data_IF_457094889013
#
_entry.id   IF_457094889013
#
_cell.length_a   1.000
_cell.length_b   1.000
_cell.length_c   1.000
_cell.angle_alpha   90.00
_cell.angle_beta   90.00
_cell.angle_gamma   90.00
#
_symmetry.space_group_name_H-M   'P 1'
#
loop_
_entity.id
_entity.type
_entity.pdbx_description
1 polymer ?
#
# COMPACT_ATOMS: atom_id res chain seq x y z
N UNK A 1 -16.81 13.48 3.18
CA UNK A 1 -16.17 12.52 2.15
C UNK A 1 -16.05 13.26 0.56
N UNK A 2 -17.92 12.98 -0.03
CA UNK A 2 -18.18 13.73 -1.35
C UNK A 2 -18.13 15.13 -1.62
N UNK A 3 -17.79 15.92 -0.95
CA UNK A 3 -18.04 17.22 -1.36
C UNK A 3 -16.26 17.27 -1.39
N UNK A 4 -15.45 16.60 -1.44
CA UNK A 4 -13.60 16.85 -1.18
C UNK A 4 -13.07 16.27 -2.55
N UNK A 5 -13.81 15.37 -3.37
CA UNK A 5 -14.17 14.56 -5.16
C UNK A 5 -14.55 15.37 -5.68
N UNK A 6 -14.01 15.31 -6.99
CA UNK A 6 -13.95 15.90 -8.08
C UNK A 6 -15.37 15.56 -8.64
N UNK A 7 -16.59 16.53 -9.15
CA UNK A 7 -18.10 16.05 -9.18
C UNK A 7 -18.23 14.71 -10.43
N UNK A 8 -17.06 14.74 -10.92
CA UNK A 8 -17.35 13.31 -11.67
C UNK A 8 -16.71 11.74 -11.26
N UNK A 9 -16.40 11.91 -9.99
CA UNK A 9 -16.05 11.17 -9.22
C UNK A 9 -17.32 10.01 -8.76
N UNK A 10 -17.55 9.31 -8.53
CA UNK A 10 -18.60 8.32 -8.44
C UNK A 10 -18.21 7.48 -7.35
N UNK A 11 -18.89 7.26 -6.09
CA UNK A 11 -18.90 6.30 -5.27
C UNK A 11 -20.54 5.60 -4.60
N UNK A 12 -19.71 4.23 -5.14
CA UNK A 12 -20.10 2.96 -5.32
C UNK A 12 -20.10 1.74 -4.73
N UNK A 13 -21.09 0.48 -4.18
CA UNK A 13 -20.97 -0.44 -3.83
C UNK A 13 -21.35 -1.40 -5.17
N UNK A 14 -20.68 -2.84 -4.63
CA UNK A 14 -20.39 -4.08 -5.78
C UNK A 14 -20.48 -5.39 -4.46
N UNK A 15 -21.39 -6.25 -4.45
CA UNK A 15 -21.26 -7.36 -3.60
C UNK A 15 -20.75 -8.17 -4.86
N UNK A 16 -18.90 -8.95 -4.06
CA UNK A 16 -18.39 -9.95 -4.95
C UNK A 16 -18.69 -11.49 -3.80
N UNK A 17 -18.56 -12.42 -4.70
CA UNK A 17 -18.40 -13.84 -4.91
C UNK A 17 -17.92 -14.17 -3.30
N UNK A 18 -16.15 -13.32 -2.79
CA UNK A 18 -15.91 -13.43 -2.08
C UNK A 18 -16.77 -13.18 -0.52
N UNK A 19 -17.89 -12.73 -0.69
CA UNK A 19 -18.13 -12.44 0.51
C UNK A 19 -18.87 -10.97 0.93
N UNK A 20 -17.38 -10.49 0.26
CA UNK A 20 -17.51 -8.49 0.69
C UNK A 20 -18.57 -7.62 -0.14
N UNK A 21 -19.07 -6.73 0.30
CA UNK A 21 -19.62 -5.70 -0.49
C UNK A 21 -18.59 -4.17 -0.50
N UNK A 22 -17.86 -4.40 -1.79
CA UNK A 22 -16.62 -3.54 -1.94
C UNK A 22 -17.08 -2.37 -2.10
N UNK A 23 -16.59 -1.12 -1.42
CA UNK A 23 -16.57 -0.07 -1.74
C UNK A 23 -15.58 0.43 -2.66
N UNK A 24 -16.05 1.72 -3.90
CA UNK A 24 -15.16 1.83 -5.00
C UNK A 24 -15.60 3.44 -5.30
N UNK A 25 -14.84 4.11 -5.49
CA UNK A 25 -14.74 5.01 -5.96
C UNK A 25 -14.38 4.84 -7.69
N UNK A 26 -15.05 5.77 -8.94
CA UNK A 26 -15.18 5.21 -10.06
C UNK A 26 -15.05 6.94 -10.75
N UNK A 27 -14.14 7.21 -11.72
CA UNK A 27 -14.10 8.22 -12.34
C UNK A 27 -14.37 7.91 -14.02
N UNK A 28 -14.94 8.11 -15.01
CA UNK A 28 -15.35 8.15 -16.26
C UNK A 28 -15.69 9.36 -16.92
N UNK A 29 -15.04 10.21 -18.00
CA UNK A 29 -15.74 11.28 -18.78
C UNK A 29 -16.52 10.84 -19.71
N UNK A 30 -16.18 9.48 -20.94
CA UNK A 30 -16.40 9.69 -21.90
C UNK A 30 -17.23 7.62 -21.77
N UNK A 31 -18.52 7.44 -21.36
CA UNK A 31 -18.75 6.55 -21.58
C UNK A 31 -18.38 5.45 -22.98
N UNK A 32 -17.91 5.32 -23.23
CA UNK A 32 -17.77 3.91 -24.75
C UNK A 32 -17.35 2.88 -23.78
N UNK A 33 -18.21 1.87 -24.25
CA UNK A 33 -17.91 0.29 -24.00
C UNK A 33 -16.62 -0.54 -24.20
N UNK A 34 -16.03 0.30 -24.70
CA UNK A 34 -14.36 0.00 -25.20
C UNK A 34 -13.26 0.81 -24.02
N UNK A 35 -13.59 1.55 -23.15
CA UNK A 35 -12.63 2.12 -22.76
C UNK A 35 -11.78 1.86 -21.62
N UNK A 36 -10.21 1.82 -21.78
CA UNK A 36 -9.32 0.68 -20.81
C UNK A 36 -9.68 1.18 -19.89
N UNK A 37 -9.46 -0.07 -18.80
CA UNK A 37 -9.87 0.26 -17.67
C UNK A 37 -8.15 0.25 -16.43
N UNK A 38 -8.69 1.20 -15.71
CA UNK A 38 -7.20 1.32 -14.52
C UNK A 38 -7.67 0.92 -13.36
N UNK A 39 -7.21 -0.12 -12.46
CA UNK A 39 -7.35 0.12 -11.19
C UNK A 39 -6.56 -0.19 -10.78
N UNK A 40 -6.92 0.65 -9.30
CA UNK A 40 -6.12 0.96 -8.35
C UNK A 40 -6.33 0.77 -6.94
N UNK A 41 -5.21 0.64 -5.80
CA UNK A 41 -5.02 -0.06 -5.02
C UNK A 41 -4.20 0.54 -4.11
N UNK A 42 -4.89 0.85 -3.01
CA UNK A 42 -4.49 1.79 -1.92
C UNK A 42 -3.59 0.98 -0.76
N UNK A 43 -2.70 1.39 0.16
CA UNK A 43 -1.60 0.91 0.90
C UNK A 43 -2.10 1.47 2.71
N UNK A 44 -1.39 1.27 3.66
CA UNK A 44 -1.88 1.27 4.68
C UNK A 44 -1.42 2.82 4.89
N UNK A 45 -2.17 3.87 5.82
CA UNK A 45 -3.07 3.53 6.32
C UNK A 45 -4.03 4.55 5.72
N UNK A 46 -4.28 4.16 3.87
CA UNK A 46 -5.20 4.65 3.28
C UNK A 46 -6.37 3.67 2.70
N UNK A 47 -7.16 4.65 1.95
CA UNK A 47 -8.52 4.04 1.18
C UNK A 47 -8.14 4.33 0.16
N UNK A 48 -9.53 3.79 -0.42
CA UNK A 48 -9.91 4.28 -2.30
C UNK A 48 -9.56 5.60 -2.35
N UNK A 49 -10.45 6.76 -1.01
CA UNK A 49 -9.22 8.32 -1.33
C UNK A 49 -8.32 8.88 -1.55
N UNK A 50 -7.33 7.67 -1.81
CA UNK A 50 -5.68 8.55 -1.95
C UNK A 50 -5.54 8.67 -3.15
N UNK A 51 -6.11 8.28 -4.21
CA UNK A 51 -6.33 8.22 -5.68
C UNK A 51 -7.26 9.19 -5.87
N UNK A 52 -7.68 10.34 -5.00
CA UNK A 52 -8.90 10.97 -5.36
C UNK A 52 -8.29 12.12 -6.55
N UNK A 53 -7.09 12.70 -6.50
CA UNK A 53 -6.46 13.47 -7.62
C UNK A 53 -5.91 12.41 -8.92
N UNK A 54 -5.82 11.44 -8.94
CA UNK A 54 -5.29 10.42 -9.59
C UNK A 54 -5.95 10.21 -10.68
N UNK A 55 -7.36 9.90 -10.02
CA UNK A 55 -8.96 9.26 -10.69
C UNK A 55 -9.45 10.24 -11.80
N UNK A 56 -9.27 11.86 -11.73
CA UNK A 56 -9.80 12.10 -12.74
C UNK A 56 -8.65 12.87 -13.79
N UNK A 57 -7.57 13.18 -13.40
CA UNK A 57 -6.47 13.07 -14.65
C UNK A 57 -6.43 12.08 -15.01
N UNK A 58 -6.53 10.55 -15.08
CA UNK A 58 -6.24 9.29 -15.87
C UNK A 58 -7.65 9.28 -16.72
N UNK A 59 -9.02 9.77 -15.98
CA UNK A 59 -10.00 9.61 -16.77
C UNK A 59 -10.37 10.78 -17.86
N UNK A 60 -9.70 11.92 -17.93
CA UNK A 60 -9.51 13.14 -18.84
C UNK A 60 -9.17 12.59 -19.77
N UNK A 61 -7.81 11.15 -20.00
CA UNK A 61 -7.02 10.94 -21.08
C UNK A 61 -7.88 9.41 -21.55
N UNK A 62 -9.28 9.59 -21.27
CA UNK A 62 -10.08 8.75 -22.15
C UNK A 62 -10.05 7.19 -21.02
N UNK A 63 -9.55 6.87 -19.86
CA UNK A 63 -9.95 5.44 -19.03
C UNK A 63 -11.08 5.49 -18.23
N UNK A 64 -10.98 4.49 -18.29
CA UNK A 64 -12.41 4.04 -16.74
C UNK A 64 -11.44 3.59 -15.67
N UNK A 65 -11.37 4.76 -15.10
CA UNK A 65 -10.42 4.73 -13.58
C UNK A 65 -11.23 3.99 -12.37
N UNK A 66 -10.77 2.98 -11.66
CA UNK A 66 -11.12 2.41 -10.23
C UNK A 66 -10.80 2.16 -9.66
N UNK A 67 -10.79 2.96 -8.09
CA UNK A 67 -10.08 3.09 -7.40
C UNK A 67 -10.80 2.35 -5.67
N UNK A 68 -10.62 0.49 -5.34
CA UNK A 68 -10.69 0.17 -4.36
C UNK A 68 -10.84 0.32 -2.85
N UNK A 69 -11.55 0.42 -2.45
CA UNK A 69 -11.12 0.15 -0.68
C UNK A 69 -11.50 -2.12 -0.33
N UNK A 70 -10.05 -1.88 -0.35
CA UNK A 70 -9.50 -2.95 -0.29
C UNK A 70 -10.16 -3.80 0.99
N UNK A 71 -10.33 -5.16 1.25
CA UNK A 71 -10.61 -6.27 2.44
C UNK A 71 -9.72 -5.48 3.56
N UNK A 72 -11.23 -4.97 4.70
CA UNK A 72 -10.41 -4.57 6.00
C UNK A 72 -9.90 -2.91 6.25
N UNK A 73 -10.79 -2.21 4.62
CA UNK A 73 -10.60 -0.82 4.67
C UNK A 73 -11.80 0.34 4.90
N UNK A 74 -11.59 0.94 4.67
CA UNK A 74 -12.36 2.29 4.02
C UNK A 74 -14.01 1.65 4.42
N UNK A 75 -14.61 1.50 3.38
CA UNK A 75 -16.38 1.50 3.62
C UNK A 75 -16.50 -0.05 2.95
N UNK A 76 -15.47 -0.99 2.42
CA UNK A 76 -15.61 -2.57 2.54
C UNK A 76 -16.25 -2.56 3.53
N UNK A 77 -17.65 -3.70 3.16
CA UNK A 77 -17.96 -4.28 4.68
C UNK A 77 -17.82 -5.94 4.17
N UNK A 78 -17.10 -6.91 5.43
CA UNK A 78 -17.14 -7.93 5.27
C UNK A 78 -15.64 -8.71 5.86
N UNK A 79 -15.58 -9.49 5.89
CA UNK A 79 -13.94 -9.91 6.49
C UNK A 79 -13.83 -10.03 8.52
N UNK A 80 -12.80 -10.42 8.87
CA UNK A 80 -12.92 -10.61 9.84
C UNK A 80 -12.11 -9.44 10.69
N UNK A 81 -13.04 -9.10 11.90
CA UNK A 81 -12.66 -7.57 12.26
C UNK A 81 -12.06 -7.40 13.83
N UNK A 82 -11.77 -8.36 14.28
CA UNK A 82 -11.47 -9.01 15.81
C UNK A 82 -9.91 -9.68 15.51
N UNK A 83 -9.09 -9.32 16.64
CA UNK A 83 -8.12 -10.05 16.86
C UNK A 83 -7.88 -11.56 16.54
N UNK A 84 -8.88 -11.88 17.56
CA UNK A 84 -8.99 -13.11 17.97
C UNK A 84 -9.60 -14.17 16.55
N UNK A 85 -10.52 -13.64 15.21
CA UNK A 85 -10.58 -14.21 14.31
C UNK A 85 -9.87 -14.71 13.03
N UNK A 86 -10.43 -15.68 12.27
CA UNK A 86 -8.93 -16.58 11.49
C UNK A 86 -8.82 -15.20 10.29
N UNK A 87 -7.47 -14.86 10.57
CA UNK A 87 -6.92 -14.28 9.32
C UNK A 87 -6.72 -14.43 7.90
N UNK A 88 -6.63 -16.09 7.68
CA UNK A 88 -6.20 -16.36 6.20
C UNK A 88 -7.18 -15.79 4.87
N UNK A 89 -8.65 -15.13 5.79
CA UNK A 89 -8.79 -14.08 4.30
C UNK A 89 -8.36 -13.08 3.47
N UNK A 90 -7.03 -13.17 4.68
CA UNK A 90 -6.39 -11.75 4.79
C UNK A 90 -5.01 -12.10 3.71
N UNK A 91 -4.63 -13.34 4.03
CA UNK A 91 -3.44 -13.64 2.78
C UNK A 91 -3.27 -13.67 1.55
N UNK A 92 -2.75 -13.14 0.78
CA UNK A 92 -2.24 -12.76 -0.13
C UNK A 92 -3.05 -13.21 -1.39
N UNK A 93 -3.32 -14.22 -1.62
CA UNK A 93 -4.08 -15.13 -2.42
C UNK A 93 -5.32 -15.14 -2.16
N UNK A 94 -5.99 -14.83 -1.06
CA UNK A 94 -7.14 -14.11 -0.78
C UNK A 94 -7.74 -12.81 -1.06
N UNK A 95 -6.56 -12.14 -1.07
CA UNK A 95 -6.48 -10.65 -1.52
C UNK A 95 -6.85 -10.44 -3.25
N UNK A 96 -6.03 -11.48 -4.00
CA UNK A 96 -5.88 -11.37 -4.76
C UNK A 96 -7.46 -12.07 -5.21
N UNK A 97 -8.18 -13.02 -4.80
CA UNK A 97 -9.53 -13.10 -4.95
C UNK A 97 -10.43 -12.59 -5.31
N UNK A 98 -10.39 -11.52 -4.04
CA UNK A 98 -11.28 -10.64 -3.84
C UNK A 98 -11.36 -9.37 -5.12
N UNK A 99 -9.80 -9.04 -5.68
CA UNK A 99 -9.85 -8.42 -6.81
C UNK A 99 -10.38 -9.40 -8.27
N UNK A 100 -10.15 -10.20 -8.47
CA UNK A 100 -10.58 -11.28 -9.40
C UNK A 100 -12.12 -11.26 -9.61
N UNK A 101 -12.87 -11.66 -8.31
CA UNK A 101 -14.31 -11.50 -8.08
C UNK A 101 -14.77 -10.33 -8.14
N UNK A 102 -14.25 -8.73 -7.85
CA UNK A 102 -14.32 -7.67 -8.01
C UNK A 102 -14.64 -7.58 -10.00
N UNK A 103 -13.64 -8.18 -10.49
CA UNK A 103 -13.40 -7.58 -12.05
C UNK A 103 -14.90 -8.42 -12.89
N UNK A 104 -15.39 -9.93 -12.11
CA UNK A 104 -16.15 -10.54 -12.68
C UNK A 104 -17.53 -9.79 -11.93
N UNK A 105 -17.87 -9.65 -11.49
CA UNK A 105 -19.23 -8.98 -10.49
C UNK A 105 -19.53 -7.29 -11.80
N UNK A 106 -18.10 -6.83 -11.83
CA UNK A 106 -18.30 -5.66 -12.69
C UNK A 106 -18.26 -5.83 -13.95
N UNK A 107 -18.14 -7.17 -14.55
CA UNK A 107 -17.84 -7.34 -15.86
C UNK A 107 -16.59 -7.04 -16.70
N UNK A 108 -15.59 -6.94 -16.02
CA UNK A 108 -14.50 -6.04 -16.42
C UNK A 108 -13.59 -7.67 -16.74
N UNK A 109 -13.24 -7.81 -18.44
CA UNK A 109 -12.27 -8.70 -18.64
C UNK A 109 -11.13 -9.03 -18.57
N UNK A 110 -10.90 -7.32 -18.57
CA UNK A 110 -9.35 -7.08 -18.76
C UNK A 110 -8.91 -5.39 -18.04
N UNK A 111 -7.93 -5.64 -17.55
CA UNK A 111 -7.38 -4.47 -16.84
C UNK A 111 -5.80 -4.12 -17.92
N UNK A 112 -6.21 -2.23 -17.87
CA UNK A 112 -5.27 -2.31 -19.17
C UNK A 112 -3.73 -1.78 -17.95
N UNK A 113 -4.54 -1.37 -16.95
CA UNK A 113 -3.23 -0.43 -15.94
C UNK A 113 -3.33 -1.32 -14.61
N UNK A 114 -3.10 -2.03 -13.87
CA UNK A 114 -3.08 -2.33 -12.51
C UNK A 114 -2.25 -1.86 -11.89
N UNK A 115 -2.09 -0.57 -11.00
CA UNK A 115 -1.32 0.47 -9.69
C UNK A 115 -1.94 -0.05 -8.41
N UNK A 116 -0.87 -0.36 -7.95
CA UNK A 116 -0.40 -0.99 -6.48
C UNK A 116 1.02 0.28 -5.71
N UNK A 117 -0.30 1.12 -4.57
CA UNK A 117 0.69 1.23 -3.84
C UNK A 117 0.99 0.57 -2.63
N UNK A 118 2.37 0.96 -1.65
CA UNK A 118 2.78 0.01 -0.60
C UNK A 118 1.93 -1.50 -0.32
N UNK A 119 1.06 -1.53 0.42
CA UNK A 119 0.84 -2.93 0.50
C UNK A 119 -0.13 -3.25 -1.00
N UNK A 120 -0.71 -2.20 -1.18
CA UNK A 120 -1.85 -2.31 -2.72
C UNK A 120 -0.77 -2.53 -3.65
N UNK A 121 0.31 -2.26 -3.65
CA UNK A 121 1.97 -2.60 -4.83
C UNK A 121 1.83 -4.31 -4.35
N UNK A 122 2.57 -4.81 -3.04
CA UNK A 122 2.16 -6.20 -2.86
C UNK A 122 1.26 -7.09 -3.71
N UNK A 123 -0.35 -6.80 -3.92
CA UNK A 123 -1.38 -7.31 -4.00
C UNK A 123 -1.26 -7.36 -5.43
N UNK A 124 -1.14 -6.17 -5.94
CA UNK A 124 -1.23 -6.07 -7.38
C UNK A 124 0.24 -6.54 -8.52
N UNK A 125 1.01 -7.05 -7.79
CA UNK A 125 2.53 -7.90 -8.18
C UNK A 125 2.06 -9.27 -7.86
N UNK A 126 1.60 -9.83 -6.64
CA UNK A 126 0.53 -10.93 -6.39
C UNK A 126 -0.45 -11.53 -7.43
N UNK A 127 -0.88 -10.28 -7.65
CA UNK A 127 -2.19 -10.46 -8.87
C UNK A 127 -1.66 -10.83 -9.67
N UNK A 128 -1.00 -10.37 -10.78
CA UNK A 128 -0.55 -10.20 -12.00
C UNK A 128 0.35 -11.54 -11.95
N UNK A 129 0.95 -11.98 -11.23
CA UNK A 129 1.76 -13.00 -10.77
C UNK A 129 0.45 -14.36 -10.97
N UNK A 130 -0.36 -14.35 -10.24
CA UNK A 130 -1.10 -15.70 -10.30
C UNK A 130 -2.39 -15.54 -11.48
N UNK A 131 -2.57 -13.94 -11.58
CA UNK A 131 -3.79 -14.47 -12.84
C UNK A 131 -3.22 -13.07 -14.24
N UNK A 132 -1.72 -13.60 -14.60
CA UNK A 132 -1.47 -12.76 -15.74
C UNK A 132 -2.21 -12.33 -17.30
N UNK A 133 -3.69 -13.05 -17.23
CA UNK A 133 -4.38 -12.82 -18.23
C UNK A 133 -5.30 -12.20 -17.76
N UNK A 134 -5.52 -11.09 -16.97
CA UNK A 134 -6.86 -10.27 -16.50
C UNK A 134 -5.58 -8.85 -16.81
N UNK A 135 -4.62 -8.98 -16.29
CA UNK A 135 -3.86 -8.01 -16.73
C UNK A 135 -3.02 -7.50 -17.90
N UNK A 136 -3.08 -6.42 -18.34
CA UNK A 136 -2.25 -6.28 -19.28
C UNK A 136 -0.36 -5.77 -19.06
N UNK A 137 -0.77 -4.78 -17.93
CA UNK A 137 0.45 -4.15 -17.17
C UNK A 137 -0.20 -3.83 -16.00
N UNK A 138 1.65 -4.09 -14.97
CA UNK A 138 1.60 -3.60 -13.87
C UNK A 138 2.07 -2.53 -13.51
N UNK A 139 1.72 -1.71 -12.41
CA UNK A 139 2.35 -0.68 -12.10
C UNK A 139 2.85 -0.85 -10.59
N UNK A 140 3.78 -1.02 -10.07
CA UNK A 140 3.98 -0.64 -8.42
C UNK A 140 4.45 0.26 -7.80
N UNK A 141 4.37 0.87 -6.84
CA UNK A 141 4.79 2.31 -6.16
C UNK A 141 4.73 1.81 -4.59
N UNK A 142 6.24 2.45 -4.49
CA UNK A 142 6.40 2.65 -2.81
C UNK A 142 7.61 1.31 -2.43
N UNK A 143 6.50 -0.04 -2.99
CA UNK A 143 6.69 -1.47 -1.99
C UNK A 143 6.96 -1.94 -2.74
N UNK A 144 8.43 -2.64 -3.08
CA UNK A 144 8.05 -3.62 -4.52
C UNK A 144 8.18 -4.61 -3.94
N UNK A 145 7.35 -5.87 -5.23
CA UNK A 145 6.85 -7.35 -4.80
C UNK A 145 8.08 -7.87 -5.05
N UNK A 146 8.26 -8.74 -4.40
CA UNK A 146 9.42 -9.85 -4.81
C UNK A 146 9.11 -11.32 -5.03
N UNK A 147 7.79 -11.35 -4.87
CA UNK A 147 7.71 -12.91 -5.44
C UNK A 147 7.17 -14.16 -4.06
N UNK A 148 7.04 -15.27 -4.31
CA UNK A 148 6.59 -15.74 -3.49
C UNK A 148 8.06 -16.11 -2.79
N UNK A 149 8.21 -16.61 -1.47
CA UNK A 149 9.10 -17.10 -0.95
C UNK A 149 10.12 -18.11 -1.35
N UNK A 150 11.32 -17.94 -0.88
CA UNK A 150 12.38 -19.38 -1.42
C UNK A 150 12.12 -20.25 -0.91
N UNK A 151 12.15 -21.52 -1.56
CA UNK A 151 12.20 -22.73 -0.52
C UNK A 151 13.57 -23.00 0.40
N UNK A 152 14.46 -21.92 0.99
CA UNK A 152 15.57 -22.36 1.35
C UNK A 152 15.41 -22.24 2.37
N UNK A 153 16.22 -23.49 3.38
CA UNK A 153 16.01 -24.14 4.41
C UNK A 153 17.72 -23.36 4.99
N UNK A 154 17.49 -22.25 5.50
CA UNK A 154 18.49 -20.93 6.13
C UNK A 154 18.84 -21.55 7.23
N UNK A 155 19.62 -22.57 7.54
CA UNK A 155 20.22 -22.62 8.89
C UNK A 155 20.76 -21.90 9.63
N UNK A 156 21.02 -20.86 8.72
CA UNK A 156 21.94 -19.16 9.37
C UNK A 156 20.76 -18.08 9.71
N UNK A 157 19.16 -17.83 9.72
CA UNK A 157 18.47 -17.67 9.71
C UNK A 157 18.34 -16.60 11.05
N UNK A 158 19.00 -15.27 10.13
CA UNK A 158 19.24 -14.55 11.61
C UNK A 158 17.69 -14.07 12.53
N UNK A 159 18.20 -13.90 13.79
CA UNK A 159 16.83 -13.55 14.48
C UNK A 159 16.96 -12.29 14.79
N UNK A 160 16.13 -11.72 13.78
CA UNK A 160 16.21 -9.90 13.80
C UNK A 160 15.54 -9.20 14.78
N UNK A 161 14.86 -9.95 15.40
CA UNK A 161 14.07 -9.64 16.94
C UNK A 161 15.21 -8.80 17.61
N UNK A 162 15.81 -10.50 17.83
CA UNK A 162 16.90 -10.38 19.35
C UNK A 162 18.04 -9.60 18.68
N UNK A 163 18.90 -9.17 17.49
CA UNK A 163 19.12 -8.14 17.54
C UNK A 163 18.93 -6.91 17.54
N UNK A 164 17.71 -6.81 17.14
CA UNK A 164 17.01 -5.61 17.51
C UNK A 164 16.85 -5.23 18.67
N UNK A 165 16.62 -5.95 19.59
CA UNK A 165 16.50 -5.59 21.29
C UNK A 165 18.15 -5.39 21.91
N UNK A 166 18.77 -6.02 21.27
CA UNK A 166 20.47 -5.81 22.08
C UNK A 166 20.94 -4.42 21.54
N UNK A 167 19.96 -3.62 20.27
CA UNK A 167 20.30 -2.08 19.95
C UNK A 167 20.95 -1.46 21.20
N UNK A 168 21.38 -0.47 21.43
CA UNK A 168 20.93 0.99 22.80
C UNK A 168 20.58 1.92 21.82
N UNK A 169 19.51 2.50 21.69
CA UNK A 169 18.59 2.02 22.91
C UNK A 169 17.72 0.50 21.62
N UNK A 170 16.91 -0.31 22.85
CA UNK A 170 16.80 -1.46 22.18
C UNK A 170 15.34 -1.37 21.18
N UNK A 171 15.48 -1.58 20.11
CA UNK A 171 14.74 -1.43 18.92
C UNK A 171 13.42 -2.19 18.94
N UNK A 172 12.58 -2.80 17.68
CA UNK A 172 11.64 -3.63 17.50
C UNK A 172 11.10 -3.08 15.77
N UNK A 173 10.65 -3.88 14.90
CA UNK A 173 10.40 -3.80 13.62
C UNK A 173 8.56 -3.13 13.83
N UNK A 174 8.29 -2.19 12.91
CA UNK A 174 6.88 -1.53 12.98
C UNK A 174 6.19 -3.01 12.38
N UNK A 175 5.94 -3.79 11.42
CA UNK A 175 5.60 -4.90 10.69
C UNK A 175 5.02 -6.02 12.19
N UNK A 176 5.87 -6.07 12.90
CA UNK A 176 5.82 -7.03 14.16
C UNK A 176 4.88 -6.50 15.01
N UNK A 177 4.82 -5.37 14.85
CA UNK A 177 4.39 -4.22 16.15
C UNK A 177 2.74 -4.24 15.74
N UNK A 178 2.77 -3.85 14.42
CA UNK A 178 1.29 -3.95 13.90
C UNK A 178 0.87 -5.62 14.19
N UNK A 179 1.55 -6.29 13.84
CA UNK A 179 0.85 -7.86 13.76
C UNK A 179 0.83 -8.69 15.70
N UNK A 180 0.82 -7.45 16.58
CA UNK A 180 0.35 -7.49 17.91
C UNK A 180 -1.06 -7.00 18.30
N UNK A 181 -1.50 -8.06 19.54
CA UNK A 181 -3.09 -7.19 19.98
C UNK A 181 -3.05 -5.84 20.37
N UNK A 182 -2.07 -5.79 20.86
CA UNK A 182 -2.44 -3.78 21.32
C UNK A 182 -2.07 -3.16 19.67
N UNK A 183 -1.29 -3.25 18.62
CA UNK A 183 -1.35 -2.21 18.15
C UNK A 183 -2.87 -1.44 17.91
N UNK A 184 -3.99 -2.21 17.38
CA UNK A 184 -5.35 -1.80 16.96
C UNK A 184 -5.13 -1.06 18.46
N UNK A 185 -5.16 -1.17 19.48
CA UNK A 185 -5.63 0.00 21.18
C UNK A 185 -4.71 1.16 20.86
N UNK A 186 -3.43 0.39 20.66
CA UNK A 186 -2.38 1.81 20.69
C UNK A 186 -2.98 3.28 19.84
N UNK A 187 -3.41 2.62 18.67
CA UNK A 187 -3.64 3.64 17.56
C UNK A 187 -4.73 4.37 17.52
N UNK A 188 -5.84 3.24 18.12
CA UNK A 188 -7.14 4.01 17.85
C UNK A 188 -7.50 4.85 19.10
N UNK A 189 -7.42 5.86 18.99
CA UNK A 189 -7.08 6.99 20.12
C UNK A 189 -9.11 7.01 20.83
N UNK A 190 -9.00 7.81 22.04
CA UNK A 190 -10.18 8.07 22.26
C UNK A 190 -11.00 9.60 22.15
N UNK A 191 -10.67 10.10 20.96
CA UNK A 191 -11.08 11.06 20.41
C UNK A 191 -10.86 11.25 18.87
N UNK A 192 -11.31 11.77 18.37
CA UNK A 192 -10.98 11.91 16.48
C UNK A 192 -9.99 12.88 16.39
N UNK A 193 -9.79 14.02 17.44
CA UNK A 193 -8.81 15.34 17.52
C UNK A 193 -7.44 14.25 17.47
N UNK A 194 -7.05 13.76 18.57
CA UNK A 194 -5.95 12.93 19.02
C UNK A 194 -5.70 11.67 18.10
N UNK A 195 -6.77 11.50 17.21
CA UNK A 195 -6.32 10.33 15.80
C UNK A 195 -6.57 10.77 14.78
N UNK A 196 -6.45 12.22 14.94
CA UNK A 196 -6.50 12.98 13.46
C UNK A 196 -4.73 13.53 13.47
N UNK A 197 -4.38 14.05 14.87
CA UNK A 197 -3.34 14.43 15.04
C UNK A 197 -2.29 13.28 14.70
N UNK A 198 -2.29 11.97 15.69
CA UNK A 198 -1.42 11.15 15.00
C UNK A 198 -1.59 10.70 13.64
N UNK A 199 -3.04 11.14 12.80
CA UNK A 199 -2.63 10.90 11.15
C UNK A 199 -1.76 11.69 10.50
N UNK A 200 -1.89 13.29 10.91
CA UNK A 200 -1.16 13.87 10.34
C UNK A 200 0.04 13.77 10.26
N UNK A 201 0.64 13.43 12.13
CA UNK A 201 1.83 12.98 12.08
C UNK A 201 2.53 11.65 11.72
N UNK A 202 1.68 10.90 11.21
CA UNK A 202 2.07 9.76 10.59
C UNK A 202 2.48 9.76 9.02
N UNK A 203 1.48 10.87 7.96
CA UNK A 203 1.10 11.46 7.40
C UNK A 203 2.81 11.95 6.93
N UNK A 204 2.92 13.21 7.59
CA UNK A 204 3.96 13.69 7.54
C UNK A 204 5.43 13.35 7.74
N UNK A 205 5.47 12.59 8.61
CA UNK A 205 7.22 11.50 8.80
C UNK A 205 7.18 11.19 7.24
N UNK A 206 6.25 10.50 6.76
CA UNK A 206 6.66 9.67 5.39
C UNK A 206 6.79 10.39 4.20
N UNK A 207 6.30 12.00 4.32
CA UNK A 207 6.29 12.39 3.17
C UNK A 207 7.43 13.13 2.71
N UNK A 208 7.65 13.67 1.98
CA UNK A 208 8.84 14.78 1.09
C UNK A 208 8.85 15.80 2.62
N UNK A 209 7.81 16.30 2.62
CA UNK A 209 7.90 17.59 4.06
C UNK A 209 8.70 17.07 5.11
N UNK A 210 8.98 16.18 5.40
CA UNK A 210 9.82 15.95 6.66
C UNK A 210 11.33 15.69 5.69
N UNK A 211 11.84 16.62 6.30
CA UNK A 211 13.31 16.97 6.32
C UNK A 211 14.73 16.15 6.31
N UNK A 212 13.54 15.22 7.70
CA UNK A 212 15.11 13.77 7.53
C UNK A 212 14.63 12.45 7.30
N UNK A 213 14.21 12.57 5.91
CA UNK A 213 13.55 11.51 4.86
C UNK A 213 15.10 11.67 3.82
N UNK A 214 15.80 10.54 3.97
CA UNK A 214 17.37 10.64 3.40
C UNK A 214 17.55 9.43 2.49
N UNK A 215 16.93 8.60 1.66
CA UNK A 215 16.80 7.35 1.70
C UNK A 215 17.50 6.74 0.56
N UNK A 216 18.43 6.05 1.43
CA UNK A 216 19.48 4.38 0.57
C UNK A 216 19.36 3.09 0.87
N UNK A 217 20.12 2.58 -0.24
CA UNK A 217 19.47 0.97 -0.17
C UNK A 217 21.16 0.71 1.26
N UNK A 218 20.00 -0.13 2.28
CA UNK A 218 20.56 -1.17 3.22
C UNK A 218 21.18 -1.97 2.79
N UNK A 219 22.67 -2.14 3.39
CA UNK A 219 23.52 -3.49 3.15
C UNK A 219 23.11 -4.74 3.26
N UNK A 220 22.28 -5.21 4.31
CA UNK A 220 21.98 -6.21 4.70
C UNK A 220 20.71 -6.55 5.80
N UNK A 221 20.40 -7.26 5.96
CA UNK A 221 18.91 -7.50 7.11
C UNK A 221 19.28 -8.05 8.21
N UNK A 222 20.11 -6.95 8.80
CA UNK A 222 20.75 -7.22 9.97
C UNK A 222 20.15 -5.88 11.25
N UNK A 223 20.10 -6.20 12.63
CA UNK A 223 19.77 -5.20 13.39
C UNK A 223 20.11 -3.80 13.13
N UNK A 224 21.62 -3.86 12.90
CA UNK A 224 22.64 -2.68 12.50
C UNK A 224 22.24 -1.77 11.90
N UNK A 225 21.95 -2.24 10.52
CA UNK A 225 21.71 -1.88 9.07
C UNK A 225 20.74 -1.06 9.57
N UNK A 226 18.97 -2.31 9.85
CA UNK A 226 17.84 -1.59 10.05
C UNK A 226 17.87 -0.59 10.90
N UNK A 227 18.81 -0.48 12.24
CA UNK A 227 18.49 0.80 13.07
C UNK A 227 18.87 2.20 12.12
N UNK A 228 19.34 2.25 11.07
CA UNK A 228 19.64 3.65 9.90
C UNK A 228 17.89 4.16 9.39
N UNK A 229 16.84 2.65 9.39
CA UNK A 229 16.15 3.41 8.98
C UNK A 229 15.08 4.16 10.16
N UNK A 230 14.31 5.29 10.01
CA UNK A 230 13.39 6.15 10.78
C UNK A 230 12.83 5.12 11.49
N UNK A 231 12.50 5.89 12.87
CA UNK A 231 11.81 5.28 14.07
C UNK A 231 10.12 4.90 13.37
N UNK A 232 9.94 5.40 12.45
CA UNK A 232 8.15 5.04 12.40
C UNK A 232 8.65 3.79 11.58
N UNK A 233 9.97 2.80 11.19
CA UNK A 233 9.85 2.02 10.37
C UNK A 233 10.94 1.09 11.64
N UNK A 234 11.99 1.35 11.98
CA UNK A 234 12.63 0.80 13.42
C UNK A 234 12.31 1.12 14.74
N UNK A 235 11.24 0.80 15.46
CA UNK A 235 10.38 1.91 16.23
C UNK A 235 11.34 1.16 17.32
N UNK A 236 11.56 2.28 18.52
CA UNK A 236 11.97 1.98 20.22
C UNK A 236 11.13 0.98 20.71
N UNK A 237 11.80 0.79 21.65
CA UNK A 237 11.34 -1.14 21.90
C UNK A 237 9.88 -0.58 22.58
N UNK A 238 9.58 0.36 23.33
CA UNK A 238 8.99 0.60 24.55
C UNK A 238 7.89 1.76 23.89
N UNK A 239 8.37 2.40 22.51
CA UNK A 239 7.44 3.30 22.07
C UNK A 239 6.33 2.41 21.30
N UNK A 240 4.76 3.18 20.92
CA UNK A 240 4.02 3.22 20.45
C UNK A 240 4.11 3.64 18.98
N UNK A 241 3.70 2.76 18.18
CA UNK A 241 3.56 3.95 16.80
C UNK A 241 2.99 5.46 16.49
N UNK A 242 2.01 5.59 17.80
CA UNK A 242 1.56 7.01 18.29
C UNK A 242 3.50 7.96 18.60
N UNK A 243 4.00 7.71 19.56
CA UNK A 243 4.66 7.80 20.05
C UNK A 243 5.87 8.44 19.32
N UNK A 244 6.21 6.91 18.33
CA UNK A 244 7.34 7.09 17.16
C UNK A 244 6.69 7.54 16.11
N UNK A 245 5.18 8.72 15.83
CA UNK A 245 5.67 9.63 15.21
C UNK A 245 5.41 11.01 15.57
N UNK A 246 4.49 11.17 16.28
CA UNK A 246 4.09 12.69 17.34
C UNK A 246 5.30 13.24 17.64
N UNK A 247 6.28 12.81 18.16
CA UNK A 247 7.29 13.34 18.79
C UNK A 247 8.33 14.11 17.37
N UNK A 248 8.22 13.60 15.94
CA UNK A 248 8.97 14.67 15.25
C UNK A 248 7.64 15.62 14.42
N UNK A 249 6.43 15.22 15.09
CA UNK A 249 5.62 16.10 14.14
C UNK A 249 5.69 17.89 14.57
N UNK A 250 6.24 18.70 13.84
CA UNK A 250 6.14 20.49 14.30
C UNK A 250 4.81 20.85 15.10
N UNK A 251 4.30 21.43 15.63
CA UNK A 251 2.82 21.75 16.40
C UNK A 251 2.04 22.41 15.20
N UNK A 252 2.75 23.33 14.38
CA UNK A 252 1.94 23.88 13.24
C UNK A 252 2.40 23.74 11.71
N UNK A 253 1.86 22.65 11.34
CA UNK A 253 2.52 22.43 9.44
C UNK A 253 1.16 22.62 8.51
N UNK A 254 0.83 23.45 7.77
CA UNK A 254 0.12 23.32 6.26
C UNK A 254 0.56 22.44 5.77
N UNK A 255 -0.38 21.46 5.27
CA UNK A 255 -0.31 20.62 4.68
C UNK A 255 -0.73 20.56 3.10
N UNK A 256 -0.30 20.54 1.94
CA UNK A 256 -1.07 21.28 1.08
C UNK A 256 -1.28 20.62 0.30
N UNK A 257 -0.99 19.06 0.19
CA UNK A 257 -1.14 18.04 -0.59
C UNK A 257 -2.16 17.24 -0.11
N UNK A 258 -2.24 17.46 1.18
CA UNK A 258 -3.23 16.80 2.32
C UNK A 258 -4.09 17.76 2.89
N UNK A 259 -5.17 18.65 2.64
CA UNK A 259 -5.76 19.23 3.59
C UNK A 259 -6.69 19.05 4.83
N UNK A 260 -6.63 19.46 5.55
CA UNK A 260 -7.38 19.26 7.21
C UNK A 260 -8.85 18.47 6.67
N UNK A 261 -9.52 19.40 5.93
CA UNK A 261 -10.61 18.76 5.56
C UNK A 261 -10.79 17.44 4.41
N UNK A 262 -9.36 17.15 3.86
CA UNK A 262 -9.13 15.78 3.30
C UNK A 262 -8.63 14.73 4.55
N UNK A 263 -7.85 15.06 5.64
CA UNK A 263 -7.31 14.18 6.55
C UNK A 263 -8.43 14.08 7.26
N UNK A 264 -9.61 14.55 7.47
CA UNK A 264 -11.07 14.02 8.65
C UNK A 264 -11.61 12.80 7.43
N UNK A 265 -11.27 12.78 6.45
CA UNK A 265 -12.00 11.51 5.70
C UNK A 265 -11.49 10.29 5.89
N UNK A 266 -9.83 10.48 6.62
CA UNK A 266 -8.97 9.36 6.72
C UNK A 266 -9.78 9.12 8.44
N UNK A 267 -9.48 10.28 8.96
CA UNK A 267 -9.51 10.46 10.63
C UNK A 267 -11.06 9.57 11.35
N UNK A 268 -12.19 10.20 10.51
CA UNK A 268 -13.76 9.63 10.69
C UNK A 268 -13.38 8.10 10.47
N UNK A 269 -12.52 7.92 8.78
CA UNK A 269 -13.14 6.49 8.97
C UNK A 269 -12.21 5.67 10.01
N UNK A 270 -10.84 5.71 10.39
CA UNK A 270 -10.37 4.83 11.07
C UNK A 270 -10.86 5.12 12.53
N UNK A 271 -11.32 6.13 13.00
CA UNK A 271 -12.30 6.57 14.53
C UNK A 271 -13.55 5.32 14.24
N UNK A 272 -14.11 5.41 13.40
CA UNK A 272 -15.10 4.67 13.33
C UNK A 272 -14.83 2.85 12.98
N UNK A 273 -13.73 2.76 11.90
CA UNK A 273 -13.12 1.04 12.04
C UNK A 273 -12.70 0.76 12.66
N UNK A 274 -11.57 1.40 13.37
CA UNK A 274 -10.78 1.43 14.13
C UNK A 274 -9.42 0.83 12.88
N UNK A 275 -8.39 -0.03 13.36
CA UNK A 275 -7.25 -0.62 12.72
C UNK A 275 -7.39 -2.03 12.64
N UNK A 276 -7.94 -2.06 13.23
CA UNK A 276 -7.61 -4.16 13.25
C UNK A 276 -7.54 -4.81 11.98
N UNK A 277 -8.58 -4.42 11.19
CA UNK A 277 -8.89 -5.36 9.93
C UNK A 277 -8.10 -4.70 8.94
N UNK A 278 -7.29 -3.57 8.97
CA UNK A 278 -6.05 -2.98 8.19
C UNK A 278 -4.92 -3.80 8.38
N UNK A 279 -4.80 -4.27 10.10
CA UNK A 279 -3.30 -4.91 10.71
C UNK A 279 -3.67 -6.94 10.59
N UNK A 280 -4.61 -6.75 10.40
CA UNK A 280 -4.56 -8.57 9.32
C UNK A 280 -3.92 -8.55 8.45
N UNK A 281 -3.78 -7.65 7.60
CA UNK A 281 -2.91 -7.98 6.37
C UNK A 281 -1.50 -8.07 6.86
N UNK A 282 -0.34 -7.10 8.14
CA UNK A 282 0.61 -6.92 8.90
C UNK A 282 0.51 -8.92 9.48
N UNK A 283 -0.36 -9.42 10.21
CA UNK A 283 -0.01 -10.64 11.19
C UNK A 283 -0.28 -11.53 9.62
N UNK A 284 -1.14 -11.32 8.84
CA UNK A 284 -0.74 -12.27 7.58
C UNK A 284 0.66 -12.09 6.80
N UNK A 285 1.30 -10.94 7.05
CA UNK A 285 2.58 -11.06 6.35
C UNK A 285 3.82 -11.26 6.73
N UNK A 286 3.43 -11.26 8.63
CA UNK A 286 4.82 -11.66 9.61
C UNK A 286 4.77 -13.03 9.67
N UNK A 287 3.58 -13.63 9.20
CA UNK A 287 3.12 -15.42 10.02
C UNK A 287 3.82 -16.20 8.75
N UNK A 288 4.82 -17.16 9.29
CA UNK A 288 5.28 -18.24 8.35
C UNK A 288 4.24 -19.01 7.62
N UNK A 289 3.11 -19.31 8.22
CA UNK A 289 2.35 -19.85 7.66
C UNK A 289 1.75 -19.46 6.64
N UNK A 290 0.72 -18.32 7.01
CA UNK A 290 -0.03 -17.40 5.67
C UNK A 290 0.35 -17.05 4.66
N UNK A 291 1.42 -17.02 4.35
CA UNK A 291 2.02 -16.16 2.72
C UNK A 291 2.84 -18.32 2.27
N UNK A 292 2.71 -19.06 2.57
CA UNK A 292 3.18 -20.23 2.32
C UNK A 292 1.88 -20.48 0.85
N UNK A 293 1.30 -20.67 0.64
CA UNK A 293 0.15 -20.54 -0.47
C UNK A 293 0.75 -20.33 -1.81
N UNK A 294 1.21 -18.62 -2.19
CA UNK A 294 1.70 -18.24 -2.81
C UNK A 294 2.72 -19.23 -3.41
N UNK A 295 3.63 -19.60 -2.58
CA UNK A 295 4.66 -20.48 -3.04
C UNK A 295 4.85 -21.68 -4.02
N UNK A 296 3.27 -21.73 -4.24
CA UNK A 296 2.93 -22.60 -5.63
C UNK A 296 3.45 -21.72 -6.72
N UNK A 297 3.28 -21.01 -6.84
CA UNK A 297 4.48 -20.04 -7.78
C UNK A 297 5.74 -19.98 -7.94
N UNK A 298 5.93 -20.32 -7.29
CA UNK A 298 7.73 -20.31 -7.03
C UNK A 298 7.98 -20.80 -8.29
N UNK A 299 9.23 -19.51 -8.87
CA UNK A 299 10.14 -19.88 -9.86
C UNK A 299 8.79 -18.91 -11.34
N UNK A 300 7.53 -19.24 -11.12
CA UNK A 300 7.16 -18.06 -11.83
C UNK A 300 6.99 -16.64 -12.25
N UNK A 301 7.94 -16.29 -13.23
CA UNK A 301 7.79 -14.94 -13.72
C UNK A 301 6.54 -13.66 -14.40
N UNK A 302 6.47 -12.44 -13.67
CA UNK A 302 5.48 -11.77 -14.41
C UNK A 302 5.83 -11.73 -15.56
N UNK A 303 5.29 -11.28 -16.81
CA UNK A 303 5.67 -11.65 -18.10
C UNK A 303 5.06 -9.98 -18.48
N UNK A 304 3.90 -9.96 -17.65
CA UNK A 304 3.42 -8.62 -18.57
C UNK A 304 4.32 -7.35 -17.92
N UNK A 305 3.69 -6.15 -19.01
CA UNK A 305 4.83 -4.79 -18.87
C UNK A 305 4.57 -4.52 -17.44
N UNK A 306 6.02 -4.21 -16.98
CA UNK A 306 6.30 -3.84 -15.62
C UNK A 306 6.75 -2.84 -15.15
N UNK A 307 6.18 -1.67 -14.41
CA UNK A 307 6.64 -0.35 -14.04
C UNK A 307 7.09 -0.50 -12.35
N UNK A 308 8.02 0.07 -11.65
CA UNK A 308 7.99 0.72 -10.49
C UNK A 308 8.11 2.16 -10.23
N UNK A 309 7.27 2.87 -9.39
CA UNK A 309 7.67 4.42 -9.22
C UNK A 309 7.81 4.64 -7.38
N UNK A 310 8.62 5.37 -7.44
CA UNK A 310 8.77 6.29 -5.90
C UNK A 310 9.05 7.27 -5.73
N UNK A 311 8.53 7.95 -4.66
CA UNK A 311 9.17 8.84 -4.37
C UNK A 311 10.28 9.42 -4.34
N UNK A 312 11.02 10.82 -4.09
CA UNK A 312 13.14 10.54 -4.41
C UNK A 312 12.67 10.55 -2.65
N UNK A 313 12.19 10.65 -1.60
CA UNK A 313 11.71 10.73 -0.03
C UNK A 313 11.56 10.15 0.70
N UNK A 314 11.36 8.35 -0.40
CA UNK A 314 10.28 7.32 0.23
C UNK A 314 11.76 6.42 0.43
N UNK A 315 11.80 5.96 1.81
CA UNK A 315 12.34 5.14 2.54
C UNK A 315 11.41 3.90 2.16
N UNK A 316 10.31 3.79 1.53
CA UNK A 316 9.40 2.32 1.37
C UNK A 316 10.35 1.62 0.13
N UNK A 317 11.22 1.91 -0.63
CA UNK A 317 11.59 1.23 -1.45
C UNK A 317 12.76 1.06 -1.17
N UNK A 318 13.46 1.09 -0.03
CA UNK A 318 14.32 0.49 0.50
C UNK A 318 14.50 -0.09 1.74
N UNK A 319 13.02 -0.22 2.87
CA UNK A 319 12.78 -0.62 4.00
C UNK A 319 13.52 -2.33 3.88
N UNK A 320 13.51 -3.15 3.17
CA UNK A 320 14.02 -4.59 3.07
C UNK A 320 15.17 -5.00 1.78
N UNK A 321 16.38 -4.65 1.98
CA UNK A 321 17.76 -4.95 1.36
C UNK A 321 17.20 -5.65 0.28
N UNK A 322 17.40 -5.71 -0.97
CA UNK A 322 17.90 -6.28 -2.39
C UNK A 322 16.59 -6.59 -2.75
N UNK A 323 15.62 -6.10 -2.38
CA UNK A 323 14.01 -6.46 -2.97
C UNK A 323 13.67 -5.33 -3.95
N UNK A 324 14.09 -4.49 -4.67
CA UNK A 324 14.52 -4.01 -5.77
C UNK A 324 14.79 -5.20 -6.64
N UNK A 325 15.79 -5.96 -6.57
CA UNK A 325 16.85 -6.67 -7.22
C UNK A 325 15.88 -7.55 -8.02
N UNK A 326 15.28 -8.39 -5.91
CA UNK A 326 14.66 -9.23 -6.50
C UNK A 326 13.53 -8.77 -6.89
N UNK A 327 12.55 -7.69 -7.32
CA UNK A 327 11.16 -7.49 -8.06
C UNK A 327 12.20 -7.47 -9.56
N UNK A 328 13.11 -6.86 -9.88
CA UNK A 328 13.82 -7.02 -11.20
C UNK A 328 13.74 -8.19 -11.92
N UNK A 329 14.13 -9.27 -11.02
CA UNK A 329 14.62 -10.32 -11.51
C UNK A 329 12.92 -11.21 -11.77
N UNK A 330 11.70 -10.62 -10.78
CA UNK A 330 10.71 -11.88 -10.60
C UNK A 330 9.93 -10.93 -12.76
N UNK A 331 10.65 -9.99 -13.04
CA UNK A 331 9.61 -9.22 -13.75
C UNK A 331 10.51 -9.18 -14.78
N UNK A 332 9.97 -10.41 -16.23
CA UNK A 332 10.65 -10.75 -17.15
C UNK A 332 10.66 -9.35 -18.16
N UNK A 333 9.72 -8.40 -17.92
CA UNK A 333 9.30 -7.37 -18.79
C UNK A 333 9.76 -5.87 -17.93
N UNK A 334 10.76 -6.02 -17.34
CA UNK A 334 10.49 -4.80 -16.68
C UNK A 334 10.51 -3.32 -17.29
N UNK A 335 10.23 -2.30 -17.33
CA UNK A 335 10.35 -1.06 -18.46
C UNK A 335 10.90 0.05 -17.39
N UNK A 336 11.85 -0.45 -16.31
CA UNK A 336 12.43 0.55 -15.21
C UNK A 336 11.79 0.99 -13.84
N UNK A 337 12.58 2.08 -13.28
CA UNK A 337 12.35 3.00 -11.89
C UNK A 337 11.90 4.04 -12.26
N UNK A 338 11.31 4.84 -12.28
CA UNK A 338 10.70 5.91 -12.11
C UNK A 338 10.64 6.39 -10.28
N UNK A 339 11.29 7.68 -10.56
CA UNK A 339 12.04 8.55 -9.07
C UNK A 339 11.25 9.84 -9.28
N UNK A 340 10.34 9.97 -8.62
CA UNK A 340 9.54 11.12 -8.81
C UNK A 340 10.23 12.46 -7.66
N UNK A 341 10.68 13.45 -8.03
CA UNK A 341 11.28 14.43 -7.35
C UNK A 341 10.78 15.15 -6.38
N UNK A 342 11.22 15.08 -5.14
CA UNK A 342 10.29 16.56 -4.01
C UNK A 342 9.17 15.86 -3.70
N UNK A 343 9.15 13.93 -3.88
CA UNK A 343 8.09 13.30 -3.22
C UNK A 343 8.36 12.44 -2.45
N UNK A 344 7.42 12.10 -1.12
CA UNK A 344 7.90 11.09 -0.31
C UNK A 344 6.95 9.67 -0.73
N UNK A 345 6.59 9.07 0.44
CA UNK A 345 5.66 7.95 0.65
C UNK A 345 4.96 8.28 0.05
N UNK A 346 4.14 8.78 0.00
CA UNK A 346 2.18 9.20 -0.52
C UNK A 346 2.43 10.19 -2.10
N UNK A 347 3.29 9.43 -3.00
CA UNK A 347 4.03 9.65 -3.97
C UNK A 347 2.83 10.33 -4.84
N UNK A 348 1.42 9.50 -4.54
CA UNK A 348 0.17 9.97 -5.44
C UNK A 348 -0.44 11.02 -5.33
N UNK A 349 -0.69 11.26 -4.09
CA UNK A 349 -0.65 12.62 -3.33
C UNK A 349 -0.11 13.70 -3.35
N UNK A 350 1.49 13.67 -2.92
CA UNK A 350 1.99 14.72 -3.11
C UNK A 350 2.06 15.42 -4.55
N UNK A 351 2.54 14.51 -5.52
CA UNK A 351 2.90 14.66 -7.05
C UNK A 351 1.69 14.01 -7.97
N UNK A 352 0.71 14.13 -8.03
CA UNK A 352 -0.21 13.70 -8.59
C UNK A 352 -0.16 13.69 -10.10
N UNK A 353 0.22 15.22 -10.65
CA UNK A 353 0.56 15.23 -12.26
C UNK A 353 1.67 14.80 -12.53
N UNK A 354 2.78 14.68 -12.17
CA UNK A 354 3.86 13.87 -12.14
C UNK A 354 4.23 12.18 -12.02
N UNK A 355 3.22 11.83 -11.26
CA UNK A 355 2.51 10.14 -11.28
C UNK A 355 1.69 10.13 -12.45
N UNK A 356 1.08 10.61 -12.97
CA UNK A 356 0.09 10.46 -14.10
C UNK A 356 0.89 10.41 -15.19
N UNK A 357 2.07 11.90 -15.45
CA UNK A 357 2.46 11.63 -16.66
C UNK A 357 3.31 10.25 -16.71
N UNK A 358 4.15 10.27 -15.46
CA UNK A 358 4.75 8.93 -15.67
C UNK A 358 4.05 7.36 -16.03
N UNK A 359 2.62 7.33 -15.53
CA UNK A 359 1.84 6.30 -15.84
C UNK A 359 1.13 6.62 -17.34
N UNK A 360 1.18 7.78 -17.93
CA UNK A 360 0.67 7.98 -19.52
C UNK A 360 1.82 7.32 -20.38
N UNK A 361 2.95 7.91 -19.57
CA UNK A 361 4.38 7.39 -21.24
C UNK A 361 4.82 6.58 -20.83
N UNK A 362 4.74 5.58 -19.70
CA UNK A 362 4.45 4.08 -19.34
C UNK A 362 3.18 3.52 -20.56
N UNK A 363 2.27 3.85 -20.11
CA UNK A 363 1.05 3.16 -21.29
C UNK A 363 1.33 2.80 -22.99
N UNK A 364 1.82 4.45 -23.16
CA UNK A 364 2.05 4.56 -24.64
C UNK A 364 3.30 3.76 -25.21
N UNK A 365 3.93 3.51 -23.79
CA UNK A 365 5.57 2.58 -24.64
C UNK A 365 4.64 1.09 -24.89
N UNK A 366 3.61 0.94 -24.82
CA UNK A 366 2.93 -0.33 -25.22
C UNK A 366 1.58 -0.98 -25.86
N UNK A 367 0.71 0.64 -25.97
CA UNK A 367 -0.10 0.82 -26.24
C UNK A 367 -0.60 0.65 -28.08
#
# INVERSE_FOLDING_TARGET
MLHLLDKNIKSNFVNIGTGLKVHYLECNFAIKKDNPVVLLLHGFPEISFSWRKILPLLAKEGFRVIAIDQRGYGKTIGGSIKYEEDIREYNLINLCSDIVSFLEEMKINKIELLVGHDAGSIVAGAATLVRPDLFKSLIMMSAPFTGPSKFEIDENKVDIHNELKELNPPRKHYQWYYSTKKANNDMHLSSKEKLGYFLRSYFHVKSADWKYNDPFELSSWTGKELEKLPEYYIMKQEDTMVESVIKFFPKSIKCEWLTENELDVYTNTFFENGFQSALNWYRCMTSEHQNKELNVFQGKLITNSALYISGEKDWGMFQKPGALNQMKNLCSNFKGIKIIKNAGHWVQQEKPEDVTEVILNFYSSFA
#
